data_IF_837892847790
#
_entry.id   IF_837892847790
#
_cell.length_a   1.000
_cell.length_b   1.000
_cell.length_c   1.000
_cell.angle_alpha   90.00
_cell.angle_beta   90.00
_cell.angle_gamma   90.00
#
_symmetry.space_group_name_H-M   'P 1'
#
loop_
_entity.id
_entity.type
_entity.pdbx_description
1 polymer ?
#
# COMPACT_ATOMS: atom_id res chain seq x y z
N UNK A 1 61.27 36.37 11.98
CA UNK A 1 62.05 34.92 12.37
C UNK A 1 60.46 34.61 12.89
N UNK A 2 59.99 33.45 11.98
CA UNK A 2 58.69 32.73 12.34
C UNK A 2 58.84 31.76 13.43
N UNK A 3 58.22 32.09 14.68
CA UNK A 3 58.04 31.36 15.67
C UNK A 3 57.37 29.85 15.25
N UNK A 4 58.01 28.65 14.83
CA UNK A 4 57.27 27.16 14.77
C UNK A 4 57.32 26.58 15.91
N UNK A 5 56.48 26.89 16.79
CA UNK A 5 56.07 26.57 18.29
C UNK A 5 54.09 26.91 18.51
N UNK A 6 53.65 26.27 17.24
CA UNK A 6 52.16 25.43 17.05
C UNK A 6 52.07 24.52 18.30
N UNK A 7 51.21 24.26 19.29
CA UNK A 7 51.34 22.82 19.56
C UNK A 7 50.54 21.59 18.53
N UNK A 8 50.98 20.62 17.92
CA UNK A 8 49.96 19.85 16.96
C UNK A 8 49.07 19.35 17.46
N UNK A 9 47.71 20.05 17.14
CA UNK A 9 46.30 20.27 17.57
C UNK A 9 46.10 18.73 17.33
N UNK A 10 45.92 17.75 18.23
CA UNK A 10 46.03 16.25 18.73
C UNK A 10 44.70 15.67 18.42
N UNK A 11 43.39 16.65 17.58
CA UNK A 11 42.49 16.65 17.86
C UNK A 11 42.36 15.91 16.30
N UNK A 12 43.09 16.52 15.38
CA UNK A 12 43.17 16.43 13.39
C UNK A 12 43.15 14.92 13.44
N UNK A 13 44.22 13.68 13.46
CA UNK A 13 44.04 12.45 13.39
C UNK A 13 42.89 11.58 13.53
N UNK A 14 42.61 12.35 14.91
CA UNK A 14 41.16 11.62 15.17
C UNK A 14 40.01 11.41 14.50
N UNK A 15 39.83 13.36 14.12
CA UNK A 15 38.31 13.75 13.31
C UNK A 15 39.15 13.05 11.79
N UNK A 16 40.07 12.56 11.03
CA UNK A 16 40.26 11.73 9.99
C UNK A 16 39.83 10.49 9.96
N UNK A 17 40.27 10.19 11.24
CA UNK A 17 39.85 8.48 11.43
C UNK A 17 37.98 8.56 11.47
N UNK A 18 37.20 9.42 12.51
CA UNK A 18 36.45 9.49 12.57
C UNK A 18 34.86 9.44 11.02
N UNK A 19 36.32 10.81 10.03
CA UNK A 19 35.58 10.56 8.43
C UNK A 19 35.61 9.53 7.81
N UNK A 20 36.64 8.76 8.15
CA UNK A 20 37.25 7.44 7.26
C UNK A 20 36.22 6.71 7.83
N UNK A 21 35.88 6.24 9.15
CA UNK A 21 34.79 5.35 9.67
C UNK A 21 33.60 5.59 8.88
N UNK A 22 33.33 6.72 8.97
CA UNK A 22 31.93 6.96 8.45
C UNK A 22 31.67 6.97 6.41
N UNK A 23 32.58 7.26 6.05
CA UNK A 23 32.42 6.87 4.77
C UNK A 23 32.66 5.35 4.38
N UNK A 24 33.02 4.39 5.64
CA UNK A 24 33.52 2.89 5.01
C UNK A 24 32.25 2.86 5.20
N UNK A 25 31.10 3.07 6.22
CA UNK A 25 29.81 2.64 7.01
C UNK A 25 28.70 3.09 6.04
N UNK A 26 29.15 4.44 5.18
CA UNK A 26 28.24 4.59 3.84
C UNK A 26 28.73 3.71 2.94
N UNK A 27 29.65 3.36 2.66
CA UNK A 27 30.02 2.54 1.31
C UNK A 27 29.31 1.23 1.83
N UNK A 28 29.31 0.59 2.43
CA UNK A 28 29.13 -1.06 2.94
C UNK A 28 27.61 -0.81 2.98
N UNK A 29 27.25 0.39 3.13
CA UNK A 29 25.86 0.30 3.09
C UNK A 29 25.22 0.26 2.00
N UNK A 30 25.45 1.44 0.94
CA UNK A 30 24.98 1.55 -0.42
C UNK A 30 25.77 -0.03 -0.75
N UNK A 31 26.82 -0.12 -0.80
CA UNK A 31 26.92 -1.51 -1.78
C UNK A 31 26.41 -2.61 -1.27
N UNK A 32 26.01 -3.16 -0.07
CA UNK A 32 25.02 -4.24 0.49
C UNK A 32 23.34 -3.93 0.67
N UNK A 33 23.30 -2.95 0.25
CA UNK A 33 21.28 -2.70 0.46
C UNK A 33 21.00 -2.07 -0.93
N UNK A 34 21.75 -0.96 -1.37
CA UNK A 34 21.19 -0.35 -2.40
C UNK A 34 21.69 -0.77 -4.36
N UNK A 35 22.75 -1.30 -4.18
CA UNK A 35 23.00 -2.33 -5.01
C UNK A 35 22.06 -3.23 -5.58
N UNK A 36 22.23 -4.46 -4.59
CA UNK A 36 21.61 -5.00 -5.49
C UNK A 36 19.65 -4.72 -5.48
N UNK A 37 19.37 -4.05 -5.06
CA UNK A 37 18.16 -3.09 -5.13
C UNK A 37 18.19 -2.78 -6.33
N UNK A 38 19.08 -1.86 -7.16
CA UNK A 38 19.23 -1.09 -7.71
C UNK A 38 19.07 -1.89 -9.35
N UNK A 39 20.15 -3.46 -8.67
CA UNK A 39 20.33 -4.48 -10.15
C UNK A 39 18.80 -5.21 -10.55
N UNK A 40 18.10 -5.23 -9.30
CA UNK A 40 16.79 -5.81 -9.05
C UNK A 40 15.83 -5.21 -10.13
N UNK A 41 15.64 -3.48 -10.22
CA UNK A 41 15.16 -2.64 -10.71
C UNK A 41 15.01 -3.05 -12.32
N UNK A 42 16.18 -3.03 -12.44
CA UNK A 42 16.64 -3.03 -13.97
C UNK A 42 16.33 -4.26 -14.99
N UNK A 43 16.37 -5.12 -14.33
CA UNK A 43 16.15 -6.61 -14.92
C UNK A 43 14.37 -6.95 -15.31
N UNK A 44 13.54 -6.47 -15.47
CA UNK A 44 12.28 -6.39 -15.76
C UNK A 44 11.70 -5.80 -17.79
N UNK A 45 11.22 -6.99 -17.66
CA UNK A 45 11.00 -7.02 -19.49
C UNK A 45 9.59 -5.70 -19.30
N UNK A 46 9.34 -4.97 -20.07
CA UNK A 46 8.09 -3.88 -20.14
C UNK A 46 6.43 -4.67 -19.69
N UNK A 47 6.05 -4.03 -18.86
CA UNK A 47 4.86 -4.19 -18.49
C UNK A 47 4.14 -4.15 -19.44
N UNK A 48 3.36 -5.30 -20.22
CA UNK A 48 2.36 -5.05 -21.82
C UNK A 48 1.03 -4.66 -21.23
N UNK A 49 0.81 -3.61 -21.55
CA UNK A 49 -0.62 -2.69 -21.03
C UNK A 49 -2.00 -3.58 -21.92
N UNK A 50 -1.54 -4.46 -22.41
CA UNK A 50 -2.55 -5.33 -22.99
C UNK A 50 -2.92 -6.02 -22.19
N UNK A 51 -1.99 -6.73 -21.48
CA UNK A 51 -2.05 -8.06 -20.43
C UNK A 51 -3.30 -7.78 -19.30
N UNK A 52 -4.42 -8.97 -19.10
CA UNK A 52 -5.10 -8.84 -18.24
C UNK A 52 -4.50 -8.52 -16.60
N UNK A 53 -5.11 -7.67 -16.42
CA UNK A 53 -4.69 -7.24 -14.79
C UNK A 53 -6.30 -7.13 -13.53
N UNK A 54 -5.62 -7.94 -12.55
CA UNK A 54 -6.73 -8.04 -11.88
C UNK A 54 -6.68 -7.52 -10.38
N UNK A 55 -6.68 -6.23 -10.07
CA UNK A 55 -6.38 -5.90 -8.70
C UNK A 55 -7.84 -5.62 -7.66
N UNK A 56 -7.36 -5.28 -6.49
CA UNK A 56 -8.67 -4.51 -5.87
C UNK A 56 -8.54 -3.68 -4.74
N UNK A 57 -9.10 -2.69 -4.70
CA UNK A 57 -9.19 -1.62 -3.65
C UNK A 57 -9.57 -1.80 -2.39
N UNK A 58 -8.86 -2.30 -1.40
CA UNK A 58 -9.55 -2.89 -0.03
C UNK A 58 -9.23 -1.86 1.18
N UNK A 59 -10.54 -1.88 1.58
CA UNK A 59 -10.88 -1.10 2.79
C UNK A 59 -11.27 -1.87 4.03
N UNK A 60 -11.24 -1.60 5.41
CA UNK A 60 -11.95 -1.94 6.16
C UNK A 60 -13.08 -0.79 6.80
N UNK A 61 -14.54 -1.36 7.49
CA UNK A 61 -15.19 -0.72 7.58
C UNK A 61 -15.27 -0.67 8.95
N UNK A 62 -15.10 0.71 9.99
CA UNK A 62 -14.95 0.31 11.05
C UNK A 62 -16.39 0.85 11.89
N UNK A 63 -17.22 -0.18 12.36
CA UNK A 63 -18.42 -0.80 12.96
C UNK A 63 -18.57 0.21 14.12
N UNK A 64 -17.56 0.72 14.77
CA UNK A 64 -17.37 1.61 15.76
C UNK A 64 -17.73 2.90 15.38
N UNK A 65 -17.78 3.06 14.58
CA UNK A 65 -17.62 4.65 13.81
C UNK A 65 -18.62 4.54 12.50
N UNK A 66 -19.81 3.92 12.49
CA UNK A 66 -20.86 3.82 11.64
C UNK A 66 -21.07 5.16 10.86
N UNK A 67 -22.16 6.19 12.04
CA UNK A 67 -21.87 7.19 11.12
C UNK A 67 -20.83 8.38 9.93
N UNK A 68 -20.04 8.48 10.64
CA UNK A 68 -18.45 8.77 10.01
C UNK A 68 -18.40 7.97 8.88
N UNK A 69 -18.09 6.48 9.14
CA UNK A 69 -17.77 5.51 8.06
C UNK A 69 -18.35 5.68 7.08
N UNK A 70 -19.83 5.61 6.71
CA UNK A 70 -20.82 5.87 5.50
C UNK A 70 -20.72 6.83 4.64
N UNK A 71 -20.65 8.12 5.41
CA UNK A 71 -20.13 9.11 4.44
C UNK A 71 -18.70 9.39 3.78
N UNK A 72 -17.56 8.34 4.55
CA UNK A 72 -16.83 8.19 3.89
C UNK A 72 -16.42 7.36 2.86
N UNK A 73 -17.19 6.27 3.13
CA UNK A 73 -17.75 5.20 2.35
C UNK A 73 -18.20 5.23 0.80
N UNK A 74 -19.11 6.33 0.61
CA UNK A 74 -19.71 6.82 -0.20
C UNK A 74 -19.41 7.59 -1.55
N UNK A 75 -18.45 7.99 -0.52
CA UNK A 75 -17.30 9.23 -1.47
C UNK A 75 -16.05 8.34 -1.77
N UNK A 76 -15.61 7.32 -0.78
CA UNK A 76 -14.89 6.60 -2.12
C UNK A 76 -15.23 5.01 -3.00
N UNK A 77 -16.19 5.08 -2.80
CA UNK A 77 -17.16 4.05 -3.70
C UNK A 77 -17.66 5.13 -4.84
N UNK A 78 -17.86 6.38 -4.54
CA UNK A 78 -17.89 7.02 -5.74
C UNK A 78 -16.60 7.38 -6.40
N UNK A 79 -15.46 7.72 -5.63
CA UNK A 79 -14.55 7.83 -6.35
C UNK A 79 -13.91 6.58 -6.94
N UNK A 80 -14.03 5.47 -6.57
CA UNK A 80 -13.85 3.93 -7.50
C UNK A 80 -14.44 3.89 -8.83
N UNK A 81 -15.96 4.11 -8.54
CA UNK A 81 -16.49 3.71 -9.64
C UNK A 81 -16.65 5.01 -11.03
N UNK A 82 -16.02 6.05 -10.25
CA UNK A 82 -15.81 7.25 -11.53
C UNK A 82 -14.32 6.74 -12.53
N UNK A 83 -13.60 6.14 -11.05
CA UNK A 83 -11.92 5.59 -11.63
C UNK A 83 -12.18 4.38 -12.73
N UNK A 84 -13.35 3.65 -12.63
CA UNK A 84 -13.44 2.56 -13.40
C UNK A 84 -13.96 3.03 -14.68
N UNK A 85 -14.22 4.25 -15.26
CA UNK A 85 -14.69 5.14 -16.54
C UNK A 85 -13.47 4.93 -17.41
N UNK A 86 -12.09 5.13 -16.70
CA UNK A 86 -11.14 5.34 -17.46
C UNK A 86 -10.10 4.20 -17.39
N UNK A 87 -10.77 2.72 -16.69
CA UNK A 87 -10.13 1.62 -16.77
C UNK A 87 -9.71 1.06 -17.90
N UNK A 88 -8.68 0.25 -18.48
CA UNK A 88 -8.61 -0.35 -19.65
C UNK A 88 -9.57 -1.40 -19.74
N UNK A 89 -9.87 -2.09 -20.65
CA UNK A 89 -10.57 -3.31 -21.09
C UNK A 89 -10.18 -4.61 -20.78
N UNK A 90 -9.13 -4.76 -21.02
CA UNK A 90 -8.46 -5.63 -20.30
C UNK A 90 -8.29 -5.87 -18.77
N UNK A 91 -8.35 -4.95 -18.27
CA UNK A 91 -8.29 -4.71 -16.25
C UNK A 91 -9.98 -4.33 -15.71
N UNK A 92 -9.14 -5.14 -14.04
CA UNK A 92 -10.07 -5.01 -13.63
C UNK A 92 -9.66 -4.38 -12.15
N UNK A 93 -10.67 -3.65 -11.32
CA UNK A 93 -10.41 -3.33 -10.32
C UNK A 93 -11.79 -3.33 -8.99
N UNK A 94 -11.47 -4.30 -8.41
CA UNK A 94 -12.64 -4.34 -7.51
C UNK A 94 -12.90 -3.20 -5.99
N UNK A 95 -14.05 -3.75 -5.39
CA UNK A 95 -13.65 -2.33 -4.46
C UNK A 95 -14.38 -3.45 -3.05
N UNK A 96 -13.29 -3.99 -2.63
CA UNK A 96 -13.34 -4.90 -1.71
C UNK A 96 -13.29 -4.19 -0.04
N UNK A 97 -14.48 -4.65 0.50
CA UNK A 97 -15.02 -3.71 1.82
C UNK A 97 -15.17 -4.78 2.56
N UNK A 98 -13.95 -4.96 3.65
CA UNK A 98 -14.28 -5.96 4.99
C UNK A 98 -14.83 -5.43 6.00
N UNK A 99 -15.90 -6.21 6.49
CA UNK A 99 -16.65 -5.41 7.63
C UNK A 99 -16.84 -6.36 8.83
N UNK A 100 -17.26 -5.46 10.26
CA UNK A 100 -17.56 -7.00 11.12
C UNK A 100 -19.57 -7.30 11.31
N UNK A 101 -19.40 -6.48 10.80
CA UNK A 101 -21.44 -6.53 10.58
C UNK A 101 -21.66 -5.92 9.01
N UNK A 102 -22.77 -6.66 8.79
CA UNK A 102 -24.09 -6.31 7.38
C UNK A 102 -24.73 -5.04 7.80
N UNK A 103 -24.34 -4.04 7.13
CA UNK A 103 -25.52 -2.74 6.64
C UNK A 103 -26.01 -2.38 5.57
N UNK A 104 -26.86 -1.91 6.16
CA UNK A 104 -27.89 -1.01 4.42
C UNK A 104 -27.65 -0.27 3.71
N UNK A 105 -26.12 0.41 4.06
CA UNK A 105 -25.32 1.29 3.50
C UNK A 105 -24.29 0.41 2.25
N UNK A 106 -24.02 -1.17 2.41
CA UNK A 106 -23.83 -2.11 1.08
C UNK A 106 -24.60 -2.21 0.04
N UNK A 107 -26.11 -2.37 0.90
CA UNK A 107 -26.98 -2.94 -0.67
C UNK A 107 -27.12 -1.53 -1.35
N UNK A 108 -27.50 -0.75 -0.34
CA UNK A 108 -27.62 0.99 -1.13
C UNK A 108 -26.45 1.16 -2.05
N UNK A 109 -25.56 0.25 -1.52
CA UNK A 109 -24.10 0.90 -2.91
C UNK A 109 -24.07 -0.34 -3.79
N UNK A 110 -25.09 -1.03 -3.95
CA UNK A 110 -25.26 -2.24 -4.45
C UNK A 110 -24.06 -3.19 -4.15
N UNK A 111 -23.11 -3.16 -3.44
CA UNK A 111 -22.41 -4.24 -3.18
C UNK A 111 -22.75 -5.99 -2.96
N UNK A 112 -22.00 -6.91 -3.50
CA UNK A 112 -22.55 -7.99 -3.26
C UNK A 112 -21.65 -9.11 -2.34
N UNK A 113 -21.99 -10.10 -1.88
CA UNK A 113 -21.81 -10.98 -0.91
C UNK A 113 -21.16 -11.56 -1.28
N UNK A 114 -21.29 -12.51 -3.41
CA UNK A 114 -20.33 -13.11 -4.45
C UNK A 114 -19.20 -12.87 -4.10
N UNK A 115 -18.20 -13.52 -3.90
CA UNK A 115 -16.66 -13.72 -4.40
C UNK A 115 -16.48 -13.33 -5.80
N UNK A 116 -15.68 -12.71 -6.39
CA UNK A 116 -14.91 -13.01 -7.23
C UNK A 116 -14.81 -14.90 -7.56
N UNK A 117 -14.88 -14.67 -8.83
CA UNK A 117 -14.62 -16.38 -9.40
C UNK A 117 -13.80 -17.07 -10.43
N UNK A 118 -14.08 -15.30 -11.60
CA UNK A 118 -13.28 -15.17 -12.69
C UNK A 118 -12.69 -14.25 -12.99
N UNK A 119 -11.50 -13.90 -13.55
CA UNK A 119 -11.17 -12.34 -14.00
C UNK A 119 -11.90 -11.81 -15.29
N UNK A 120 -13.07 -12.27 -15.93
CA UNK A 120 -13.94 -12.25 -17.06
C UNK A 120 -14.54 -10.96 -16.38
N UNK A 121 -15.39 -11.25 -15.38
CA UNK A 121 -16.23 -11.16 -14.35
C UNK A 121 -16.08 -9.20 -14.28
N UNK A 122 -17.16 -8.08 -14.73
CA UNK A 122 -16.79 -6.66 -14.62
C UNK A 122 -16.36 -6.86 -13.29
N UNK A 123 -15.99 -5.25 -12.57
CA UNK A 123 -15.24 -4.95 -11.66
C UNK A 123 -16.78 -5.10 -10.77
N UNK A 124 -16.48 -5.28 -9.69
CA UNK A 124 -17.58 -5.48 -8.32
C UNK A 124 -17.11 -4.79 -7.26
N UNK A 125 -18.23 -4.59 -6.52
CA UNK A 125 -17.86 -4.09 -4.59
C UNK A 125 -18.39 -5.32 -4.28
N UNK A 126 -17.66 -5.87 -3.19
CA UNK A 126 -17.70 -6.72 -2.53
C UNK A 126 -17.52 -6.12 -0.96
N UNK A 127 -18.34 -6.99 -0.48
CA UNK A 127 -18.36 -7.19 1.18
C UNK A 127 -18.07 -8.53 1.84
N UNK A 128 -17.26 -8.48 2.59
CA UNK A 128 -16.59 -9.82 3.26
C UNK A 128 -16.80 -9.65 4.57
N UNK A 129 -17.35 -10.76 5.21
CA UNK A 129 -17.39 -10.73 6.72
C UNK A 129 -16.56 -10.58 7.07
N UNK A 130 -15.84 -9.96 8.16
CA UNK A 130 -14.27 -9.87 9.05
C UNK A 130 -14.43 -9.90 10.37
N UNK A 131 -13.46 -10.93 11.16
CA UNK A 131 -13.54 -10.51 12.90
C UNK A 131 -12.18 -9.92 12.83
N UNK A 132 -12.01 -8.66 13.75
CA UNK A 132 -11.23 -7.80 14.38
C UNK A 132 -10.35 -8.32 14.95
N UNK A 133 -9.20 -8.25 14.57
CA UNK A 133 -7.66 -8.55 15.23
C UNK A 133 -8.01 -7.93 16.64
N UNK A 134 -8.34 -6.75 16.96
CA UNK A 134 -8.06 -5.91 18.45
C UNK A 134 -8.78 -6.79 19.25
N UNK A 135 -8.19 -7.04 20.33
CA UNK A 135 -8.27 -7.90 22.00
C UNK A 135 -8.30 -6.48 22.89
N UNK A 136 -8.74 -7.28 24.18
CA UNK A 136 -8.56 -6.29 25.25
C UNK A 136 -6.69 -5.93 25.43
N UNK A 137 -6.06 -7.11 24.92
CA UNK A 137 -4.84 -7.19 25.33
C UNK A 137 -3.80 -6.42 23.66
N UNK A 138 -4.59 -6.38 23.09
CA UNK A 138 -4.06 -5.82 21.62
C UNK A 138 -5.32 -4.88 20.90
N UNK A 139 -5.27 -3.45 21.52
CA UNK A 139 -6.16 -2.82 21.08
C UNK A 139 -5.65 -1.58 20.06
N UNK A 140 -4.53 -1.56 19.44
CA UNK A 140 -4.08 -1.01 18.44
C UNK A 140 -5.15 -0.27 16.93
N UNK A 141 -5.32 0.66 17.15
CA UNK A 141 -6.66 1.03 15.70
C UNK A 141 -6.29 1.04 14.79
N UNK A 142 -4.96 1.15 14.23
CA UNK A 142 -4.21 0.60 13.04
C UNK A 142 -4.84 -0.73 12.35
N UNK A 143 -4.76 -1.81 13.59
CA UNK A 143 -4.75 -3.33 13.37
C UNK A 143 -5.31 -3.53 12.36
N UNK A 144 -6.54 -3.45 12.15
CA UNK A 144 -7.78 -4.30 11.22
C UNK A 144 -7.79 -3.22 9.89
N UNK A 145 -7.31 -2.54 9.97
CA UNK A 145 -7.47 -1.67 7.92
C UNK A 145 -5.93 -2.12 7.81
N UNK A 146 -5.01 -2.70 8.46
CA UNK A 146 -3.83 -3.41 8.04
C UNK A 146 -3.73 -5.18 7.79
N UNK A 147 -4.64 -5.65 9.32
CA UNK A 147 -4.64 -6.92 8.60
C UNK A 147 -5.37 -7.51 7.74
N UNK A 148 -6.49 -6.59 7.40
CA UNK A 148 -7.80 -7.07 6.12
C UNK A 148 -6.85 -7.35 4.68
N UNK A 149 -5.51 -7.17 4.35
CA UNK A 149 -4.88 -7.15 3.76
C UNK A 149 -3.82 -8.02 3.99
N UNK A 150 -3.13 -8.14 5.51
CA UNK A 150 -1.97 -9.03 4.88
C UNK A 150 -2.70 -10.48 5.76
N UNK A 151 -3.90 -10.87 5.94
CA UNK A 151 -4.36 -12.26 5.99
C UNK A 151 -4.61 -12.97 5.17
N UNK A 152 -4.64 -14.44 4.72
CA UNK A 152 -5.00 -15.09 3.76
C UNK A 152 -6.34 -15.50 4.04
N UNK A 153 -6.78 -14.73 2.40
CA UNK A 153 -8.60 -14.91 2.77
C UNK A 153 -9.03 -15.08 1.01
N UNK A 154 -9.43 -16.32 1.28
CA UNK A 154 -10.06 -16.26 -0.33
C UNK A 154 -10.99 -15.23 -1.44
N UNK A 155 -11.49 -13.79 -0.21
CA UNK A 155 -11.79 -13.03 -1.10
C UNK A 155 -11.31 -12.21 -1.59
N UNK A 156 -9.43 -12.19 -1.24
CA UNK A 156 -8.51 -11.64 -2.07
C UNK A 156 -7.22 -12.03 -2.50
N UNK A 157 -7.19 -13.46 -2.73
CA UNK A 157 -6.59 -14.73 -3.36
C UNK A 157 -6.47 -14.59 -4.64
N UNK A 158 -7.60 -14.14 -5.64
CA UNK A 158 -7.90 -14.00 -6.97
C UNK A 158 -6.86 -13.03 -7.34
N UNK A 159 -6.33 -11.66 -6.78
CA UNK A 159 -6.22 -10.69 -7.42
C UNK A 159 -4.48 -10.51 -7.77
N UNK A 160 -3.67 -10.03 -8.31
CA UNK A 160 -2.61 -9.60 -8.82
C UNK A 160 -2.28 -8.81 -8.03
N UNK A 161 -2.78 -7.78 -7.59
CA UNK A 161 -2.35 -7.27 -6.77
C UNK A 161 -3.36 -6.27 -5.33
N UNK A 162 -3.40 -5.90 -4.82
CA UNK A 162 -3.99 -5.86 -3.70
C UNK A 162 -3.65 -4.00 -3.22
N UNK A 163 -4.17 -3.00 -3.33
CA UNK A 163 -4.14 -1.79 -2.97
C UNK A 163 -4.80 -1.65 -1.47
N UNK A 164 -4.37 -1.98 -0.39
CA UNK A 164 -4.65 -1.34 0.92
C UNK A 164 -5.24 0.52 0.44
N UNK A 165 -6.09 0.68 1.29
CA UNK A 165 -6.55 2.06 1.02
C UNK A 165 -7.79 2.06 2.25
N UNK A 166 -7.65 3.36 3.15
CA UNK A 166 -8.44 4.21 4.27
C UNK A 166 -9.61 4.29 2.95
N UNK A 167 -10.90 3.82 4.32
CA UNK A 167 -12.16 4.27 4.02
C UNK A 167 -12.26 5.97 3.65
N UNK A 168 -11.88 6.64 3.68
CA UNK A 168 -11.58 8.03 3.72
C UNK A 168 -10.51 8.45 2.06
N UNK A 169 -9.82 7.35 1.45
CA UNK A 169 -9.26 7.66 0.53
C UNK A 169 -9.78 7.74 -0.31
N UNK A 170 -9.51 8.28 -1.47
CA UNK A 170 -10.19 8.80 -2.98
C UNK A 170 -9.23 8.27 -3.85
N UNK A 171 -9.44 7.14 -5.00
CA UNK A 171 -9.06 7.13 -6.29
C UNK A 171 -9.22 7.85 -7.39
N UNK A 172 -8.47 8.11 -7.89
CA UNK A 172 -8.51 9.25 -9.43
C UNK A 172 -8.80 8.74 -10.28
N UNK A 173 -8.87 8.73 -11.91
CA UNK A 173 -8.89 8.30 -13.15
C UNK A 173 -7.85 7.93 -13.77
N UNK A 174 -6.70 8.85 -12.88
CA UNK A 174 -5.28 8.55 -13.50
C UNK A 174 -4.75 6.90 -12.38
N UNK A 175 -5.64 6.56 -11.57
CA UNK A 175 -5.03 5.18 -10.98
C UNK A 175 -5.48 4.08 -11.65
N UNK A 176 -6.20 4.16 -12.82
CA UNK A 176 -7.41 3.55 -13.23
C UNK A 176 -6.19 2.81 -14.34
N UNK A 177 -5.26 3.17 -15.07
CA UNK A 177 -4.06 2.92 -15.81
C UNK A 177 -3.17 2.75 -15.37
N UNK A 178 -2.79 2.82 -14.03
CA UNK A 178 -1.67 2.53 -13.37
C UNK A 178 -1.26 1.30 -12.95
N UNK A 179 -0.51 0.73 -13.66
CA UNK A 179 0.12 -0.77 -13.04
C UNK A 179 1.60 -0.36 -12.25
N UNK A 180 1.40 -0.72 -11.08
CA UNK A 180 2.89 -1.06 -10.84
C UNK A 180 4.11 -2.14 -11.16
N UNK A 181 5.37 -1.57 -11.89
CA UNK A 181 6.16 -2.69 -11.88
C UNK A 181 6.66 -3.51 -10.73
N UNK A 182 6.64 -2.80 -9.50
CA UNK A 182 7.13 -4.05 -8.22
C UNK A 182 5.80 -3.50 -7.28
N UNK A 183 5.94 -4.43 -6.22
CA UNK A 183 5.21 -3.80 -5.15
C UNK A 183 5.72 -2.50 -4.35
N UNK A 184 5.27 -1.39 -4.33
CA UNK A 184 5.23 -0.50 -3.98
C UNK A 184 4.84 -0.28 -2.50
N UNK A 185 5.60 0.04 -1.25
CA UNK A 185 4.56 0.14 -0.05
C UNK A 185 5.15 1.68 -0.15
N UNK A 186 4.04 2.83 0.78
CA UNK A 186 4.44 4.05 1.16
C UNK A 186 4.82 3.81 2.74
N UNK A 187 5.91 4.67 3.06
CA UNK A 187 6.22 5.00 4.27
C UNK A 187 5.53 6.33 4.62
N UNK A 188 5.06 6.17 5.95
CA UNK A 188 4.59 7.40 6.32
C UNK A 188 5.65 7.90 6.52
N UNK A 189 5.73 9.39 6.67
CA UNK A 189 6.73 9.72 6.71
C UNK A 189 7.53 10.18 7.78
N UNK A 190 9.28 10.04 7.59
CA UNK A 190 10.48 9.53 8.51
C UNK A 190 10.67 11.26 9.13
#
# INVERSE_FOLDING_TARGET
>A
MFDLNQPRRRWFPVIVLAVIATCVVVQLKFWSVDMPLLLRVQDRAPLDPNAPFLRASVVYFPIDKVDEAEDQLRWSHRAWSMMLASQPPSWRTDFVIFSEADLDIFNELNCTRALRETAADASKCIVVHYTTVRTADFGYAGADPINVVAMDSPATALYDYLLRTDIDTMVTPAFATWRPSQLTTGIDGA
#
